data_IF_600928763681
#
_entry.id   IF_600928763681
#
_cell.length_a   1.000
_cell.length_b   1.000
_cell.length_c   1.000
_cell.angle_alpha   90.00
_cell.angle_beta   90.00
_cell.angle_gamma   90.00
#
_symmetry.space_group_name_H-M   'P 1'
#
loop_
_entity.id
_entity.type
_entity.pdbx_description
1 polymer ?
#
# COMPACT_ATOMS: atom_id res chain seq x y z
N UNK A 1 46.73 -13.73 -50.70
CA UNK A 1 46.12 -12.10 -50.02
C UNK A 1 45.71 -12.42 -48.62
N UNK A 2 46.32 -12.17 -48.27
CA UNK A 2 46.01 -12.33 -46.15
C UNK A 2 45.15 -10.82 -46.28
N UNK A 3 44.16 -11.22 -45.22
CA UNK A 3 42.85 -10.12 -44.78
C UNK A 3 43.75 -9.89 -43.37
N UNK A 4 44.76 -8.74 -43.29
CA UNK A 4 44.65 -8.48 -41.72
C UNK A 4 43.54 -7.85 -41.32
N UNK A 5 42.93 -8.36 -40.12
CA UNK A 5 42.03 -8.09 -39.26
C UNK A 5 42.30 -7.01 -38.22
N UNK A 6 41.55 -5.49 -38.47
CA UNK A 6 42.03 -4.67 -37.54
C UNK A 6 41.63 -5.03 -36.32
N UNK A 7 42.15 -4.83 -35.08
CA UNK A 7 42.16 -4.87 -33.60
C UNK A 7 40.61 -3.83 -33.54
N UNK A 8 39.78 -4.58 -32.75
CA UNK A 8 39.00 -3.62 -32.58
C UNK A 8 38.82 -3.07 -31.17
N UNK A 9 37.99 -1.66 -31.45
CA UNK A 9 37.85 -0.52 -30.02
C UNK A 9 37.75 -1.61 -28.87
N UNK A 10 39.14 -1.28 -28.31
CA UNK A 10 39.69 -1.76 -26.74
C UNK A 10 38.65 -1.18 -25.82
N UNK A 11 37.50 -1.80 -25.05
CA UNK A 11 36.74 -1.29 -24.11
C UNK A 11 37.37 -0.91 -22.66
N UNK A 12 37.41 0.41 -22.42
CA UNK A 12 38.36 0.72 -21.21
C UNK A 12 38.21 -0.28 -20.56
N UNK A 13 38.56 -0.41 -19.18
CA UNK A 13 38.19 -1.38 -17.98
C UNK A 13 37.50 -0.19 -16.77
N UNK A 14 36.67 -0.56 -16.69
CA UNK A 14 35.84 -0.29 -15.73
C UNK A 14 35.66 0.08 -14.55
N UNK A 15 35.90 1.73 -14.65
CA UNK A 15 36.40 2.42 -13.11
C UNK A 15 35.90 1.49 -12.24
N UNK A 16 36.29 1.45 -11.07
CA UNK A 16 35.70 0.60 -10.07
C UNK A 16 34.67 1.87 -9.56
N UNK A 17 33.44 1.54 -8.92
CA UNK A 17 32.69 2.42 -8.59
C UNK A 17 33.03 2.40 -7.20
N UNK A 18 33.48 3.18 -6.63
CA UNK A 18 33.97 3.39 -5.13
C UNK A 18 32.64 4.16 -4.66
N UNK A 19 32.17 3.17 -3.51
CA UNK A 19 31.07 3.54 -3.03
C UNK A 19 31.32 5.04 -2.29
N UNK A 20 30.81 5.82 -2.88
CA UNK A 20 30.85 7.30 -1.97
C UNK A 20 29.92 7.49 -1.14
N UNK A 21 30.22 7.62 0.23
CA UNK A 21 29.80 7.67 1.24
C UNK A 21 28.36 8.94 1.14
N UNK A 22 26.80 8.36 1.18
CA UNK A 22 26.01 9.21 0.75
C UNK A 22 26.50 11.05 0.97
N UNK A 23 25.69 11.20 0.51
CA UNK A 23 25.62 12.86 0.76
C UNK A 23 24.90 13.10 1.81
N UNK A 24 25.73 13.88 2.92
CA UNK A 24 24.91 14.00 4.21
C UNK A 24 23.43 14.44 4.07
N UNK A 25 23.26 15.25 3.23
CA UNK A 25 21.61 15.59 3.26
C UNK A 25 21.06 14.46 3.51
N UNK A 26 20.92 13.41 2.42
CA UNK A 26 20.33 12.53 2.52
C UNK A 26 20.23 11.69 2.99
N UNK A 27 21.11 11.45 4.60
CA UNK A 27 21.36 10.41 5.53
C UNK A 27 20.16 11.66 6.24
N UNK A 28 20.22 12.94 6.47
CA UNK A 28 19.33 13.48 7.06
C UNK A 28 17.81 13.81 6.93
N UNK A 29 17.90 13.22 5.70
CA UNK A 29 16.06 13.09 5.47
C UNK A 29 15.78 12.01 5.48
N UNK A 30 16.88 10.48 5.64
CA UNK A 30 16.24 9.50 5.74
C UNK A 30 16.17 9.24 7.55
N UNK A 31 16.38 10.13 8.51
CA UNK A 31 16.63 9.97 9.77
C UNK A 31 15.19 10.54 9.87
N UNK A 32 15.14 11.95 9.83
CA UNK A 32 13.80 12.72 9.42
C UNK A 32 12.60 11.23 9.27
N UNK A 33 12.76 10.69 7.93
CA UNK A 33 12.02 9.94 7.84
C UNK A 33 11.40 8.55 8.22
N UNK A 34 12.36 7.85 9.03
CA UNK A 34 12.33 6.73 9.94
C UNK A 34 11.86 7.57 11.03
N UNK A 35 12.36 8.24 11.36
CA UNK A 35 11.62 9.28 12.79
C UNK A 35 9.88 9.18 12.75
N UNK A 36 9.56 9.93 11.64
CA UNK A 36 8.33 10.47 11.24
C UNK A 36 7.24 9.36 11.01
N UNK A 37 7.95 8.44 10.20
CA UNK A 37 6.87 7.32 9.04
C UNK A 37 6.18 6.51 9.95
N UNK A 38 6.48 6.27 11.66
CA UNK A 38 5.84 5.46 12.40
C UNK A 38 4.90 6.61 13.24
N UNK A 39 5.39 7.43 13.26
CA UNK A 39 4.70 8.22 14.04
C UNK A 39 2.86 8.72 13.23
N UNK A 40 3.30 8.91 11.69
CA UNK A 40 2.35 9.07 10.86
C UNK A 40 1.74 7.72 11.41
N UNK A 41 1.69 6.65 10.73
CA UNK A 41 1.46 5.41 10.96
C UNK A 41 0.27 5.09 11.78
N UNK A 42 0.84 4.98 13.08
CA UNK A 42 0.41 5.49 14.56
C UNK A 42 -0.93 6.57 14.56
N UNK A 43 -0.84 7.42 14.23
CA UNK A 43 -1.76 8.64 14.11
C UNK A 43 -2.84 8.31 13.26
N UNK A 44 -2.50 7.84 11.61
CA UNK A 44 -3.43 7.19 11.28
C UNK A 44 -4.68 5.97 11.45
N UNK A 45 -3.41 4.57 12.07
CA UNK A 45 -4.47 3.96 12.59
C UNK A 45 -5.77 4.48 13.66
N UNK A 46 -5.13 5.11 14.73
CA UNK A 46 -5.97 5.78 15.65
C UNK A 46 -6.97 6.51 15.34
N UNK A 47 -6.77 7.08 14.07
CA UNK A 47 -8.24 7.71 13.53
C UNK A 47 -8.78 6.28 12.78
N UNK A 48 -8.79 5.46 11.95
CA UNK A 48 -9.04 4.05 11.85
C UNK A 48 -9.59 3.47 12.94
N UNK A 49 -9.45 3.36 13.94
CA UNK A 49 -9.75 2.62 15.43
C UNK A 49 -10.62 4.19 15.58
N UNK A 50 -10.96 4.90 15.58
CA UNK A 50 -12.23 5.88 15.86
C UNK A 50 -13.13 5.41 15.22
N UNK A 51 -12.87 5.50 13.79
CA UNK A 51 -14.11 5.20 12.88
C UNK A 51 -14.48 3.94 13.09
N UNK A 52 -13.83 2.16 13.21
CA UNK A 52 -13.84 1.17 13.24
C UNK A 52 -15.13 1.59 14.75
N UNK A 53 -14.56 2.32 15.95
CA UNK A 53 -15.53 2.28 16.83
C UNK A 53 -16.86 2.87 17.15
N UNK A 54 -17.19 3.45 15.74
CA UNK A 54 -18.44 4.63 16.00
C UNK A 54 -19.20 3.30 14.75
N UNK A 55 -18.42 2.80 14.36
CA UNK A 55 -19.23 1.49 13.14
C UNK A 55 -19.50 0.51 13.75
N UNK A 56 -19.45 0.16 15.23
CA UNK A 56 -19.58 -0.64 16.15
C UNK A 56 -21.03 -1.26 16.51
N UNK A 57 -21.68 -1.99 16.51
CA UNK A 57 -23.12 -1.91 17.36
C UNK A 57 -24.30 -1.93 16.25
N UNK A 58 -23.60 -1.01 14.82
CA UNK A 58 -25.35 -0.57 13.95
C UNK A 58 -25.32 -1.62 12.92
N UNK A 59 -26.42 -2.19 13.14
CA UNK A 59 -26.67 -3.98 11.71
C UNK A 59 -27.21 -2.30 11.03
N UNK A 60 -26.39 -2.58 9.65
CA UNK A 60 -27.14 -1.76 8.53
C UNK A 60 -28.88 -2.32 8.04
N UNK A 61 -29.18 -1.70 7.10
CA UNK A 61 -30.57 -2.06 6.69
C UNK A 61 -30.04 -2.62 5.21
N UNK A 62 -30.25 -3.83 4.69
CA UNK A 62 -30.34 -4.28 3.60
C UNK A 62 -30.79 -3.27 2.23
N UNK A 63 -29.76 -3.22 1.37
CA UNK A 63 -30.29 -2.13 0.34
C UNK A 63 -31.77 -2.85 -0.72
N UNK A 64 -31.44 -4.25 -0.37
CA UNK A 64 -32.75 -5.17 -1.65
C UNK A 64 -33.62 -5.02 -1.04
N UNK A 65 -34.25 -5.21 0.41
CA UNK A 65 -35.53 -5.65 0.75
C UNK A 65 -35.84 -4.86 2.44
N UNK A 66 -34.85 -3.82 2.83
CA UNK A 66 -35.01 -2.32 3.93
C UNK A 66 -35.02 -3.50 5.04
N UNK A 67 -34.72 -5.00 5.68
CA UNK A 67 -34.67 -5.59 6.73
C UNK A 67 -32.89 -5.22 7.39
N UNK A 68 -33.34 -5.31 8.45
CA UNK A 68 -32.12 -5.34 9.22
C UNK A 68 -31.33 -6.34 9.20
N UNK A 69 -29.91 -6.50 8.84
CA UNK A 69 -28.99 -7.10 8.36
C UNK A 69 -28.35 -8.04 10.05
N UNK A 70 -27.83 -9.56 9.98
CA UNK A 70 -27.62 -10.21 11.00
C UNK A 70 -25.98 -10.04 10.95
N UNK A 71 -25.50 -10.23 11.62
CA UNK A 71 -23.64 -9.69 12.33
C UNK A 71 -23.67 -11.55 12.13
N UNK A 72 -22.82 -11.86 11.41
CA UNK A 72 -22.15 -13.32 11.11
C UNK A 72 -21.07 -13.44 11.65
N UNK A 73 -19.95 -12.73 11.44
CA UNK A 73 -18.40 -12.95 12.21
C UNK A 73 -17.85 -11.44 12.16
N UNK A 74 -17.03 -11.40 12.80
CA UNK A 74 -15.90 -10.21 13.24
C UNK A 74 -14.29 -10.79 12.95
N UNK A 75 -13.77 -10.06 11.22
CA UNK A 75 -12.87 -10.48 12.01
C UNK A 75 -11.89 -9.59 11.61
N UNK A 76 -10.21 -9.98 12.08
CA UNK A 76 -9.00 -8.83 11.55
C UNK A 76 -8.72 -8.84 10.20
N UNK A 77 -8.68 -7.67 9.92
CA UNK A 77 -8.48 -7.37 8.11
C UNK A 77 -7.36 -6.47 8.01
N UNK A 78 -6.45 -6.42 7.12
CA UNK A 78 -5.18 -5.12 7.12
C UNK A 78 -5.12 -4.89 5.63
N UNK A 79 -4.89 -3.74 5.03
CA UNK A 79 -4.61 -3.32 3.79
C UNK A 79 -3.32 -2.42 4.28
N UNK A 80 -2.71 -2.00 3.12
CA UNK A 80 -1.64 -1.45 2.70
C UNK A 80 -2.01 0.55 2.51
N UNK A 81 -1.41 0.97 3.41
CA UNK A 81 -1.38 2.82 2.56
C UNK A 81 -0.12 3.47 2.29
N UNK A 82 -0.22 4.43 2.34
CA UNK A 82 1.38 5.16 2.13
C UNK A 82 2.04 5.10 2.95
N UNK A 83 1.78 4.87 4.54
CA UNK A 83 2.62 5.14 5.79
C UNK A 83 2.86 3.98 5.94
N UNK A 84 2.60 2.77 5.51
CA UNK A 84 2.61 1.31 6.01
C UNK A 84 1.11 0.32 6.39
N UNK A 85 1.23 -0.88 7.16
CA UNK A 85 0.21 -1.67 7.37
C UNK A 85 -0.79 -1.36 8.38
N UNK A 86 -2.17 -1.01 7.72
CA UNK A 86 -3.01 -0.58 8.76
C UNK A 86 -4.18 -2.12 9.09
N UNK A 87 -4.54 -1.84 10.10
CA UNK A 87 -5.57 -3.07 10.47
C UNK A 87 -6.32 -2.89 11.62
N UNK A 88 -8.10 -3.49 11.32
CA UNK A 88 -9.15 -3.52 11.64
C UNK A 88 -10.11 -4.58 12.24
N UNK A 89 -11.28 -4.54 13.13
CA UNK A 89 -11.85 -5.30 13.26
C UNK A 89 -12.83 -5.00 12.31
N UNK A 90 -13.00 -5.89 11.67
CA UNK A 90 -14.50 -5.45 10.56
C UNK A 90 -15.60 -6.74 10.52
N UNK A 91 -16.54 -6.10 11.01
CA UNK A 91 -17.96 -6.94 11.18
C UNK A 91 -18.71 -7.50 9.44
N UNK A 92 -18.99 -8.45 9.58
CA UNK A 92 -19.59 -8.66 8.05
C UNK A 92 -21.19 -9.22 8.99
N UNK A 93 -21.56 -8.62 8.05
CA UNK A 93 -23.51 -8.57 8.29
C UNK A 93 -23.81 -9.20 6.95
N UNK A 94 -24.93 -9.97 7.28
CA UNK A 94 -25.48 -10.45 5.99
C UNK A 94 -27.33 -10.70 6.21
N UNK A 95 -27.82 -10.76 5.11
CA UNK A 95 -29.62 -9.99 5.33
C UNK A 95 -30.27 -11.75 4.63
N UNK A 96 -30.85 -12.50 6.03
CA UNK A 96 -31.82 -13.36 6.01
C UNK A 96 -32.29 -13.95 4.63
N UNK A 97 -33.01 -13.10 4.27
CA UNK A 97 -34.02 -13.54 2.76
C UNK A 97 -33.14 -13.10 1.73
N UNK A 98 -32.56 -11.82 1.69
CA UNK A 98 -31.76 -11.86 0.30
C UNK A 98 -30.25 -12.44 0.03
N UNK A 99 -29.89 -12.78 1.37
CA UNK A 99 -27.95 -13.45 1.74
C UNK A 99 -27.09 -12.43 0.92
N UNK A 100 -27.55 -11.26 0.75
CA UNK A 100 -26.85 -10.27 0.14
C UNK A 100 -26.14 -9.68 1.91
N UNK A 101 -24.44 -9.34 1.56
CA UNK A 101 -23.52 -9.60 2.36
C UNK A 101 -23.31 -7.89 2.20
N UNK A 102 -22.72 -7.19 3.59
CA UNK A 102 -22.22 -5.72 3.82
C UNK A 102 -21.09 -5.78 5.07
N UNK A 103 -20.38 -5.02 4.52
CA UNK A 103 -18.90 -4.91 5.53
C UNK A 103 -18.76 -3.43 5.84
N UNK A 104 -19.47 -2.68 6.45
CA UNK A 104 -19.66 -1.27 6.68
C UNK A 104 -19.10 -0.28 7.10
N UNK A 105 -17.80 -1.04 7.35
CA UNK A 105 -16.65 -0.30 7.82
C UNK A 105 -15.89 -0.13 6.68
N UNK A 106 -15.55 -1.37 5.52
CA UNK A 106 -14.59 -1.53 4.54
C UNK A 106 -15.85 0.02 3.58
N UNK A 107 -16.68 -0.46 3.57
CA UNK A 107 -17.77 0.46 2.46
C UNK A 107 -17.43 1.77 2.83
N UNK A 108 -17.47 2.56 4.27
CA UNK A 108 -17.19 3.76 4.76
C UNK A 108 -15.63 4.24 4.42
N UNK A 109 -15.11 3.43 4.22
CA UNK A 109 -13.02 3.58 4.58
C UNK A 109 -12.85 3.69 3.02
N UNK A 110 -14.06 2.71 2.34
CA UNK A 110 -13.21 2.85 0.99
C UNK A 110 -12.17 1.60 -0.13
N UNK A 111 -11.98 0.71 1.43
CA UNK A 111 -11.07 -0.07 1.01
C UNK A 111 -11.24 -1.43 0.59
N UNK A 112 -10.68 -2.64 0.41
CA UNK A 112 -10.96 -3.80 -0.14
C UNK A 112 -10.00 -4.67 1.16
N UNK A 113 -10.34 -6.00 1.59
CA UNK A 113 -9.77 -6.49 2.63
C UNK A 113 -8.16 -7.35 1.78
N UNK A 114 -7.17 -6.97 2.04
CA UNK A 114 -6.31 -6.95 1.94
C UNK A 114 -5.14 -7.00 0.66
N UNK A 115 -6.17 -5.80 0.27
CA UNK A 115 -5.76 -4.53 -0.74
C UNK A 115 -4.86 -3.58 -0.42
N UNK A 116 -4.72 -2.74 -1.45
CA UNK A 116 -4.11 -1.28 -0.85
C UNK A 116 -5.06 -0.29 -1.06
N UNK A 117 -4.92 1.19 0.27
CA UNK A 117 -5.88 1.92 0.51
C UNK A 117 -5.89 2.94 -1.36
N UNK A 118 -6.59 3.41 -1.57
CA UNK A 118 -6.98 4.35 -2.83
C UNK A 118 -6.44 4.81 -3.14
N UNK A 119 -5.54 6.00 -2.45
CA UNK A 119 -4.48 6.61 -2.26
C UNK A 119 -3.07 6.09 -3.10
N UNK A 120 -3.03 4.78 -2.55
CA UNK A 120 -1.46 4.16 -3.08
C UNK A 120 -2.00 3.11 -4.40
N UNK A 121 -2.99 3.02 -4.49
CA UNK A 121 -4.06 2.32 -5.53
C UNK A 121 -3.39 3.33 -6.72
N UNK A 122 -4.08 4.46 -6.73
CA UNK A 122 -3.80 5.74 -7.57
C UNK A 122 -2.54 5.68 -7.75
N UNK A 123 -1.34 5.61 -7.04
CA UNK A 123 0.05 6.10 -7.38
C UNK A 123 0.51 4.67 -7.96
N UNK A 124 0.50 3.57 -7.70
CA UNK A 124 0.92 2.18 -8.15
C UNK A 124 0.37 2.11 -9.25
N UNK A 125 -0.41 2.62 -9.86
CA UNK A 125 -1.33 2.66 -11.18
C UNK A 125 -0.62 3.94 -12.26
N UNK A 126 -0.04 4.56 -11.80
CA UNK A 126 0.69 5.83 -12.08
C UNK A 126 1.87 5.12 -12.93
N UNK A 127 2.91 4.30 -11.45
CA UNK A 127 3.66 4.13 -11.30
C UNK A 127 3.81 2.65 -12.77
N UNK A 128 3.06 1.55 -13.16
CA UNK A 128 2.61 0.91 -13.82
C UNK A 128 2.57 0.94 -15.23
N UNK A 129 1.57 2.79 -15.19
CA UNK A 129 2.06 3.20 -16.92
C UNK A 129 3.31 3.93 -17.40
N UNK A 130 4.60 3.83 -16.87
CA UNK A 130 5.00 4.81 -16.55
C UNK A 130 6.51 4.10 -16.62
N UNK A 131 6.51 2.80 -16.40
CA UNK A 131 7.78 1.76 -15.92
C UNK A 131 7.22 0.61 -15.75
N UNK A 132 8.35 -0.15 -16.83
CA UNK A 132 8.15 -1.64 -16.33
C UNK A 132 7.58 -2.34 -14.81
N UNK A 133 6.65 -3.78 -14.70
CA UNK A 133 6.37 -3.23 -12.94
C UNK A 133 7.59 -3.48 -12.40
N UNK A 134 8.75 -4.51 -12.63
CA UNK A 134 9.72 -4.34 -11.62
C UNK A 134 10.61 -3.10 -11.29
N UNK A 135 10.26 -2.06 -11.89
CA UNK A 135 11.21 -0.47 -11.76
C UNK A 135 9.71 0.21 -11.42
N UNK A 136 8.59 -0.30 -11.36
CA UNK A 136 7.45 0.33 -10.56
C UNK A 136 7.64 0.40 -8.98
N UNK A 137 7.82 -1.17 -9.14
CA UNK A 137 7.87 -1.66 -7.57
C UNK A 137 8.91 -1.15 -6.44
N UNK A 138 10.13 -1.17 -7.52
CA UNK A 138 11.13 -0.46 -6.82
C UNK A 138 11.55 1.04 -6.79
N UNK A 139 10.66 1.85 -7.55
CA UNK A 139 10.25 3.14 -7.44
C UNK A 139 9.18 3.48 -6.24
N UNK A 140 8.26 2.06 -5.96
CA UNK A 140 7.38 2.31 -4.50
C UNK A 140 7.84 2.19 -3.77
N UNK A 141 9.10 1.41 -3.65
CA UNK A 141 9.69 0.81 -2.24
C UNK A 141 10.60 2.39 -1.89
N UNK A 142 11.48 2.81 -2.92
CA UNK A 142 11.76 4.63 -2.82
C UNK A 142 11.28 5.30 -1.93
N UNK A 143 10.13 5.73 -2.93
CA UNK A 143 9.23 6.80 -2.64
C UNK A 143 8.28 6.58 -1.66
N UNK A 144 8.05 5.41 -1.13
CA UNK A 144 6.94 5.61 -0.27
C UNK A 144 7.24 4.27 0.76
N UNK A 145 8.33 3.81 0.79
CA UNK A 145 8.80 2.92 1.84
C UNK A 145 8.03 1.78 1.82
N UNK A 146 7.25 1.27 0.45
CA UNK A 146 6.51 0.48 0.70
C UNK A 146 6.84 -0.95 -0.27
N UNK A 147 6.70 -1.88 0.76
CA UNK A 147 7.27 -3.59 -0.35
C UNK A 147 5.81 -4.10 -0.88
N UNK A 148 5.79 -4.10 -1.88
CA UNK A 148 4.56 -4.83 -2.88
C UNK A 148 4.95 -6.04 -3.17
#
# INVERSE_FOLDING_TARGET
MATQRLPGPETPPARPVVAEDPPRFLLLEREVEMEYRPQMLAALQRKVDAVAAGARGTAPSCPHCGRRMRCQDSREISWLARCGRLHASVSRYRCPPCRHESRPLLDLLGVEPGRVSGALARLLALLATVAPYPLAARLAWLLLGVTI
#
